data_IF_366005194404
#
_entry.id   IF_366005194404
#
_cell.length_a   1.000
_cell.length_b   1.000
_cell.length_c   1.000
_cell.angle_alpha   90.00
_cell.angle_beta   90.00
_cell.angle_gamma   90.00
#
_symmetry.space_group_name_H-M   'P 1'
#
loop_
_entity.id
_entity.type
_entity.pdbx_description
1 polymer ?
#
# COMPACT_ATOMS: atom_id res chain seq x y z
N UNK A 1 -15.14 -14.60 -4.33
CA UNK A 1 -13.51 -13.87 -3.72
C UNK A 1 -13.51 -14.29 -2.29
N UNK A 2 -11.99 -14.81 -2.00
CA UNK A 2 -11.57 -15.36 -0.75
C UNK A 2 -10.78 -13.50 -0.23
N UNK A 3 -11.52 -12.87 -0.31
CA UNK A 3 -11.22 -11.58 -0.36
C UNK A 3 -11.21 -10.58 0.64
N UNK A 4 -10.08 -10.51 1.28
CA UNK A 4 -10.35 -9.02 2.34
C UNK A 4 -9.84 -7.85 0.86
N UNK A 5 -10.83 -7.12 1.57
CA UNK A 5 -11.00 -6.15 0.31
C UNK A 5 -9.81 -4.86 0.08
N UNK A 6 -9.41 -4.52 -1.02
CA UNK A 6 -8.84 -3.12 -1.16
C UNK A 6 -8.81 -2.48 -0.32
N UNK A 7 -7.70 -1.64 0.26
CA UNK A 7 -7.96 -0.29 0.88
C UNK A 7 -9.15 1.18 0.19
N UNK A 8 -9.08 0.58 -1.16
CA UNK A 8 -9.63 1.76 -2.19
C UNK A 8 -11.16 1.08 -2.28
N UNK A 9 -11.19 -0.19 -1.67
CA UNK A 9 -12.35 -0.80 -2.08
C UNK A 9 -12.99 -0.98 -0.74
N UNK A 10 -12.40 -0.63 0.47
CA UNK A 10 -12.55 -0.45 1.86
C UNK A 10 -13.08 1.01 1.84
N UNK A 11 -12.44 2.00 1.44
CA UNK A 11 -12.97 3.55 1.21
C UNK A 11 -14.07 3.80 0.29
N UNK A 12 -14.60 3.08 -1.27
CA UNK A 12 -15.52 2.79 -1.41
C UNK A 12 -16.97 2.08 -1.15
N UNK A 13 -16.65 1.21 0.54
CA UNK A 13 -17.79 1.09 1.24
C UNK A 13 -18.23 1.57 1.98
N UNK A 14 -17.07 2.47 2.42
CA UNK A 14 -17.60 3.36 3.58
C UNK A 14 -18.18 4.44 3.06
N UNK A 15 -18.24 4.89 1.65
CA UNK A 15 -18.98 5.84 1.02
C UNK A 15 -20.40 5.34 1.05
N UNK A 16 -20.40 4.12 0.18
CA UNK A 16 -21.83 3.65 -0.23
C UNK A 16 -22.31 3.21 1.40
N UNK A 17 -21.41 3.17 2.67
CA UNK A 17 -22.78 3.23 3.98
C UNK A 17 -22.89 4.75 4.49
N UNK A 18 -22.06 6.08 4.11
CA UNK A 18 -21.95 7.09 4.33
C UNK A 18 -23.35 7.83 3.55
N UNK A 19 -23.70 7.69 2.25
CA UNK A 19 -24.83 7.72 1.42
C UNK A 19 -26.15 7.12 1.63
N UNK A 20 -25.93 5.67 1.89
CA UNK A 20 -27.55 4.96 2.13
C UNK A 20 -27.58 4.86 3.74
N UNK A 21 -26.86 4.50 4.34
CA UNK A 21 -26.98 4.43 5.62
C UNK A 21 -26.94 5.76 6.56
N UNK A 22 -26.51 6.76 7.14
CA UNK A 22 -26.34 7.95 7.42
C UNK A 22 -26.89 9.48 6.41
N UNK A 23 -26.81 9.58 5.26
CA UNK A 23 -27.24 10.82 4.87
C UNK A 23 -28.68 10.99 4.94
N UNK A 24 -29.57 10.17 5.14
CA UNK A 24 -31.16 9.72 4.87
C UNK A 24 -31.33 10.11 6.35
N UNK A 25 -30.47 9.87 7.58
CA UNK A 25 -30.46 10.02 8.85
C UNK A 25 -30.72 11.87 9.51
N UNK A 26 -29.78 12.35 8.56
CA UNK A 26 -29.46 13.65 8.78
C UNK A 26 -30.79 15.03 8.36
N UNK A 27 -30.92 15.44 9.62
CA UNK A 27 -31.90 16.45 9.89
C UNK A 27 -31.42 18.19 9.02
N UNK A 28 -30.26 18.18 9.30
CA UNK A 28 -30.15 19.85 9.48
C UNK A 28 -28.77 19.76 7.25
N UNK A 29 -29.20 20.80 6.84
CA UNK A 29 -28.26 20.96 5.58
C UNK A 29 -27.24 20.93 5.80
N UNK A 30 -26.70 21.90 6.66
CA UNK A 30 -24.71 21.56 7.55
C UNK A 30 -24.24 20.14 7.53
N UNK A 31 -25.49 18.92 8.71
CA UNK A 31 -25.36 17.99 8.70
C UNK A 31 -24.95 17.23 7.43
N UNK A 32 -25.99 17.28 6.07
CA UNK A 32 -25.37 16.70 5.23
C UNK A 32 -24.16 17.30 4.60
N UNK A 33 -23.97 18.43 4.15
CA UNK A 33 -22.62 19.35 3.81
C UNK A 33 -21.22 18.74 4.38
N UNK A 34 -21.52 18.41 5.75
CA UNK A 34 -20.40 17.77 6.32
C UNK A 34 -20.02 16.29 5.69
N UNK A 35 -21.11 15.91 5.55
CA UNK A 35 -20.86 14.60 5.39
C UNK A 35 -20.60 14.49 4.44
N UNK A 36 -21.00 15.14 3.18
CA UNK A 36 -20.64 15.62 1.88
C UNK A 36 -19.07 15.58 1.77
N UNK A 37 -18.57 16.71 2.81
CA UNK A 37 -16.71 17.01 2.70
C UNK A 37 -16.26 15.41 3.03
N UNK A 38 -16.67 15.38 3.94
CA UNK A 38 -15.83 13.98 4.56
C UNK A 38 -16.04 12.45 3.20
N UNK A 39 -16.68 13.00 2.67
CA UNK A 39 -16.48 12.11 1.22
C UNK A 39 -15.59 12.30 0.36
N UNK A 40 -15.56 13.67 0.18
CA UNK A 40 -14.39 14.55 -0.62
C UNK A 40 -13.06 14.49 -0.10
N UNK A 41 -12.99 14.08 1.22
CA UNK A 41 -12.14 14.14 1.79
C UNK A 41 -11.67 12.07 1.35
N UNK A 42 -12.11 11.58 1.83
CA UNK A 42 -12.34 10.00 1.45
C UNK A 42 -12.07 9.79 -0.05
N UNK A 43 -12.66 10.33 -1.06
CA UNK A 43 -12.26 10.38 -2.97
C UNK A 43 -10.94 10.43 -2.79
N UNK A 44 -10.17 11.54 -2.11
CA UNK A 44 -8.85 12.45 -2.13
C UNK A 44 -7.56 11.24 -2.18
N UNK A 45 -8.43 10.58 -0.41
CA UNK A 45 -7.42 9.70 -0.07
C UNK A 45 -7.19 8.48 -1.17
N UNK A 46 -9.02 7.97 -1.74
CA UNK A 46 -8.41 6.80 -2.47
C UNK A 46 -7.59 7.22 -3.59
N UNK A 47 -7.77 8.44 -4.29
CA UNK A 47 -6.99 8.45 -5.87
C UNK A 47 -5.71 8.95 -5.39
N UNK A 48 -4.74 8.87 -4.15
CA UNK A 48 -3.33 9.59 -3.91
C UNK A 48 -2.80 8.25 -3.30
N UNK A 49 -3.40 6.81 -2.69
CA UNK A 49 -3.34 5.18 -2.71
C UNK A 49 -1.96 5.24 -3.70
N UNK A 50 -2.77 5.06 -4.79
CA UNK A 50 -1.48 4.50 -5.82
C UNK A 50 -0.12 4.70 -6.11
N UNK A 51 -0.12 5.75 -5.76
CA UNK A 51 0.71 7.01 -6.17
C UNK A 51 1.77 7.50 -4.86
N UNK A 52 1.23 7.36 -3.80
CA UNK A 52 1.99 8.27 -2.96
C UNK A 52 3.56 7.27 -2.26
N UNK A 53 3.23 5.63 -2.07
CA UNK A 53 4.56 5.00 -2.47
C UNK A 53 5.84 5.61 -3.55
N UNK A 54 5.37 5.82 -4.66
CA UNK A 54 6.26 6.33 -5.72
C UNK A 54 6.57 8.10 -5.21
N UNK A 55 5.81 9.30 -4.80
CA UNK A 55 6.00 9.98 -4.23
C UNK A 55 6.70 10.15 -3.12
N UNK A 56 6.65 9.31 -2.17
CA UNK A 56 7.36 9.15 -0.96
C UNK A 56 9.11 8.92 -1.30
N UNK A 57 9.36 7.79 -2.35
CA UNK A 57 10.54 7.61 -2.82
C UNK A 57 11.34 8.44 -3.48
N UNK A 58 10.63 9.10 -4.32
CA UNK A 58 11.34 10.49 -5.17
C UNK A 58 11.07 11.23 -3.99
N UNK A 59 10.49 12.17 -2.98
CA UNK A 59 10.51 12.75 -1.90
C UNK A 59 12.13 12.84 -0.67
N UNK A 60 12.13 11.34 -0.60
CA UNK A 60 13.22 11.04 -0.01
C UNK A 60 14.32 11.20 -0.72
N UNK A 61 14.85 10.73 -1.61
CA UNK A 61 15.29 11.13 -3.10
C UNK A 61 16.07 12.48 -3.00
N UNK A 62 14.98 13.52 -3.18
CA UNK A 62 15.17 14.81 -2.97
C UNK A 62 15.19 15.60 -2.24
N UNK A 63 14.97 15.30 -0.51
CA UNK A 63 15.69 15.61 0.56
C UNK A 63 16.69 15.45 0.56
N UNK A 64 17.15 14.20 0.62
CA UNK A 64 18.61 13.49 0.34
C UNK A 64 19.67 14.52 -0.27
N UNK A 65 19.22 14.76 -1.91
CA UNK A 65 20.03 15.69 -2.66
C UNK A 65 20.12 17.13 -1.94
N UNK A 66 19.01 17.87 -1.70
CA UNK A 66 19.24 19.31 -1.21
C UNK A 66 19.82 19.17 0.40
N UNK A 67 19.59 18.26 0.69
CA UNK A 67 20.37 18.41 2.34
C UNK A 67 22.08 17.91 1.51
N UNK A 68 22.39 17.45 0.60
CA UNK A 68 23.57 17.08 0.49
C UNK A 68 24.24 17.97 -0.15
N UNK A 69 23.31 18.93 -1.01
CA UNK A 69 23.52 20.51 -1.63
C UNK A 69 24.00 21.86 -0.56
N UNK A 70 23.20 21.58 0.31
CA UNK A 70 23.56 23.02 1.30
C UNK A 70 24.80 22.46 2.21
N UNK A 71 24.96 21.25 2.62
CA UNK A 71 26.09 21.03 3.32
C UNK A 71 26.87 21.22 2.59
N UNK A 72 27.52 20.75 1.11
CA UNK A 72 28.31 21.39 0.34
C UNK A 72 28.50 22.80 0.12
N UNK A 73 27.20 23.72 0.34
CA UNK A 73 27.47 24.67 0.11
C UNK A 73 28.01 25.50 1.46
N UNK A 74 27.94 25.24 2.37
CA UNK A 74 28.73 25.52 3.51
C UNK A 74 29.80 24.57 3.93
N UNK A 75 30.28 23.75 3.27
CA UNK A 75 31.96 23.47 3.27
C UNK A 75 32.87 24.37 2.67
N UNK A 76 32.43 25.86 2.37
CA UNK A 76 33.33 27.35 2.50
C UNK A 76 33.18 27.87 3.28
N UNK A 77 32.48 28.11 4.53
CA UNK A 77 32.02 28.61 5.80
C UNK A 77 32.53 28.08 6.92
N UNK A 78 32.98 29.00 7.86
CA UNK A 78 33.73 28.71 8.63
C UNK A 78 32.21 29.35 10.41
N UNK A 79 32.28 28.26 11.11
CA UNK A 79 31.47 28.66 12.32
C UNK A 79 30.49 26.95 12.44
N UNK A 80 29.70 27.30 13.76
CA UNK A 80 28.85 26.32 14.30
C UNK A 80 27.66 26.28 13.37
N UNK A 81 27.08 26.86 12.94
CA UNK A 81 26.42 26.58 11.96
C UNK A 81 27.05 26.09 10.25
N UNK A 82 27.61 26.10 10.21
CA UNK A 82 28.32 25.72 8.71
C UNK A 82 28.70 24.09 9.15
N UNK A 83 29.23 24.14 10.44
CA UNK A 83 29.86 22.64 10.54
C UNK A 83 28.19 21.57 10.91
N UNK A 84 27.25 22.52 11.67
CA UNK A 84 25.91 21.42 11.60
C UNK A 84 25.35 21.18 10.44
N UNK A 85 25.36 22.22 9.50
CA UNK A 85 25.15 21.64 7.97
C UNK A 85 25.77 20.36 7.23
N UNK A 86 27.09 20.22 7.61
CA UNK A 86 27.86 19.44 6.87
C UNK A 86 27.47 18.03 7.77
N UNK A 87 27.01 18.43 8.79
CA UNK A 87 27.40 16.66 9.81
C UNK A 87 25.28 16.80 9.26
N UNK A 88 24.66 17.09 9.16
CA UNK A 88 23.62 16.98 8.37
C UNK A 88 23.48 16.23 7.22
N UNK A 89 24.13 16.63 5.88
CA UNK A 89 24.72 16.16 5.00
C UNK A 89 25.58 15.10 5.36
N UNK A 90 26.31 14.55 5.66
CA UNK A 90 26.67 13.44 5.85
C UNK A 90 25.55 12.14 6.72
N UNK A 91 24.73 12.62 7.45
CA UNK A 91 23.66 11.30 8.12
C UNK A 91 22.89 11.87 6.74
N UNK A 92 22.54 12.33 5.65
CA UNK A 92 21.69 12.27 4.93
C UNK A 92 22.58 11.30 3.72
N UNK A 93 23.65 12.21 3.49
CA UNK A 93 24.48 10.60 2.30
C UNK A 93 24.50 9.26 2.70
N UNK A 94 24.93 9.28 4.47
CA UNK A 94 24.20 7.72 4.83
C UNK A 94 22.95 6.85 4.98
N UNK A 95 22.19 7.77 4.65
CA UNK A 95 20.50 6.92 4.22
C UNK A 95 20.50 6.45 3.23
N UNK A 96 19.94 5.09 2.57
CA UNK A 96 19.47 3.99 1.13
C UNK A 96 18.77 5.12 0.26
N UNK A 97 19.23 5.13 -0.43
CA UNK A 97 18.88 5.75 -1.73
C UNK A 97 17.72 4.52 -2.13
N UNK A 98 16.16 5.36 -2.10
CA UNK A 98 15.25 4.53 -2.60
C UNK A 98 15.24 4.18 -4.24
N UNK A 99 15.36 3.25 -4.48
CA UNK A 99 15.20 2.52 -6.00
C UNK A 99 13.64 3.07 -6.64
N UNK A 100 13.39 2.88 -7.89
CA UNK A 100 12.68 3.87 -8.23
C UNK A 100 11.12 2.88 -7.95
N UNK A 101 10.19 3.17 -8.05
CA UNK A 101 9.26 2.14 -7.33
C UNK A 101 8.14 2.28 -8.73
N UNK A 102 7.67 1.45 -9.44
CA UNK A 102 6.96 1.03 -10.43
C UNK A 102 5.92 1.70 -10.15
N UNK A 103 5.17 2.04 -11.67
CA UNK A 103 3.91 2.58 -11.48
C UNK A 103 2.66 1.87 -11.29
N UNK A 104 1.78 1.79 -10.17
CA UNK A 104 0.54 1.60 -9.51
C UNK A 104 0.04 0.34 -10.53
N UNK A 105 -0.26 1.06 -11.84
CA UNK A 105 -0.67 0.93 -12.82
C UNK A 105 -0.31 -0.61 -13.61
N UNK A 106 1.28 -0.50 -13.84
CA UNK A 106 2.22 -1.78 -14.19
C UNK A 106 2.25 -2.62 -13.02
N UNK A 107 2.32 -2.64 -11.83
CA UNK A 107 2.07 -3.29 -10.97
C UNK A 107 0.78 -4.12 -10.83
N UNK A 108 0.13 -3.04 -10.99
CA UNK A 108 -1.60 -3.79 -10.96
C UNK A 108 -1.70 -4.98 -11.87
N UNK A 109 -1.28 -4.64 -13.23
CA UNK A 109 -1.69 -5.53 -14.57
C UNK A 109 -0.98 -6.35 -14.10
N UNK A 110 0.42 -6.72 -13.98
CA UNK A 110 1.14 -7.67 -14.06
C UNK A 110 0.69 -8.57 -12.86
N UNK A 111 0.16 -8.15 -11.86
CA UNK A 111 -0.33 -8.78 -10.37
C UNK A 111 -1.56 -9.37 -10.96
N UNK A 112 -2.43 -8.79 -11.71
CA UNK A 112 -3.67 -9.67 -12.14
C UNK A 112 -3.44 -10.62 -13.00
N UNK A 113 -2.18 -10.39 -14.05
CA UNK A 113 -2.02 -11.52 -15.01
C UNK A 113 -1.04 -12.60 -14.07
N UNK A 114 -0.42 -12.30 -13.70
CA UNK A 114 0.39 -13.55 -12.60
C UNK A 114 -0.81 -14.46 -12.06
N UNK A 115 -2.05 -13.63 -11.52
CA UNK A 115 -2.73 -14.30 -10.70
C UNK A 115 -3.79 -15.20 -11.71
N UNK A 116 -3.77 -14.70 -12.68
CA UNK A 116 -4.58 -15.70 -13.42
C UNK A 116 -3.70 -17.01 -14.02
N UNK A 117 -2.53 -15.93 -14.33
CA UNK A 117 -1.48 -18.03 -14.91
C UNK A 117 -1.14 -18.18 -13.81
N UNK A 118 -1.17 -18.38 -12.29
CA UNK A 118 -0.85 -19.37 -11.38
C UNK A 118 -2.44 -19.66 -10.99
N UNK A 119 -3.70 -19.46 -11.32
CA UNK A 119 -5.07 -20.04 -11.55
C UNK A 119 -4.87 -21.11 -12.76
N UNK A 120 -4.43 -20.84 -13.99
CA UNK A 120 -4.29 -21.33 -15.02
C UNK A 120 -3.25 -22.68 -14.66
N UNK A 121 -2.30 -22.37 -14.47
CA UNK A 121 -0.97 -23.57 -13.93
C UNK A 121 -2.18 -24.98 -12.75
N UNK A 122 -2.87 -24.49 -11.77
CA UNK A 122 -2.96 -24.94 -10.96
C UNK A 122 -4.50 -26.05 -11.72
N UNK A 123 -5.30 -25.51 -12.81
CA UNK A 123 -5.90 -26.27 -13.37
C UNK A 123 -4.99 -26.90 -14.26
N UNK A 124 -4.16 -26.62 -15.21
CA UNK A 124 -3.06 -27.81 -15.93
C UNK A 124 -2.63 -28.96 -14.91
N UNK A 125 -2.09 -28.43 -13.70
CA UNK A 125 -1.28 -29.54 -12.83
C UNK A 125 -2.60 -30.19 -12.61
N UNK A 126 -3.91 -30.28 -12.40
CA UNK A 126 -4.64 -30.78 -11.71
C UNK A 126 -5.04 -31.84 -13.05
N UNK A 127 -4.76 -31.49 -14.25
CA UNK A 127 -4.78 -32.85 -15.44
C UNK A 127 -3.75 -33.32 -15.25
N UNK A 128 -2.79 -32.88 -15.73
CA UNK A 128 -1.78 -33.51 -15.68
C UNK A 128 -1.25 -34.29 -14.38
N UNK A 129 -2.34 -34.28 -13.09
CA UNK A 129 -2.46 -35.51 -12.05
C UNK A 129 -3.40 -36.10 -12.46
N UNK A 130 -4.50 -36.38 -13.04
CA UNK A 130 -5.20 -37.42 -13.72
C UNK A 130 -4.52 -38.00 -14.77
N UNK A 131 -3.97 -37.33 -15.86
CA UNK A 131 -2.62 -38.13 -16.44
C UNK A 131 -2.02 -39.23 -15.68
N UNK A 132 -1.45 -38.88 -14.83
CA UNK A 132 -0.58 -39.58 -13.80
C UNK A 132 0.62 -39.30 -13.71
N UNK A 133 0.92 -38.18 -14.27
CA UNK A 133 2.49 -37.08 -13.88
C UNK A 133 3.14 -37.42 -12.74
N UNK A 134 3.77 -38.16 -12.63
CA UNK A 134 4.39 -38.35 -11.09
C UNK A 134 4.92 -36.77 -10.12
N UNK A 135 4.98 -35.93 -11.01
CA UNK A 135 5.49 -34.57 -10.52
C UNK A 135 4.32 -33.98 -9.68
N UNK A 136 3.05 -34.04 -10.37
CA UNK A 136 2.04 -33.19 -10.17
C UNK A 136 1.69 -33.02 -8.81
N UNK A 137 1.71 -33.86 -7.98
CA UNK A 137 0.76 -34.00 -6.89
C UNK A 137 2.02 -32.87 -6.14
N UNK A 138 3.12 -32.57 -5.66
CA UNK A 138 4.57 -31.77 -5.29
C UNK A 138 3.87 -30.76 -6.13
N UNK A 139 3.97 -30.38 -7.29
CA UNK A 139 4.16 -29.44 -7.52
C UNK A 139 2.46 -28.48 -7.55
N UNK A 140 1.28 -29.14 -7.29
CA UNK A 140 0.13 -28.58 -6.75
C UNK A 140 0.08 -28.03 -5.52
N UNK A 141 0.71 -29.07 -4.40
CA UNK A 141 0.86 -28.56 -3.47
C UNK A 141 1.46 -27.30 -2.80
N UNK A 142 2.72 -27.48 -3.59
CA UNK A 142 3.45 -25.92 -3.82
C UNK A 142 2.70 -24.87 -3.58
N UNK A 143 2.02 -24.39 -5.05
CA UNK A 143 1.13 -23.89 -5.53
C UNK A 143 -0.24 -23.27 -4.20
N UNK A 144 -0.47 -24.55 -3.83
CA UNK A 144 -1.70 -24.54 -2.57
C UNK A 144 -0.77 -23.76 -1.03
N UNK A 145 0.27 -24.18 -0.89
CA UNK A 145 0.78 -23.50 0.01
C UNK A 145 1.17 -22.08 -0.08
N UNK A 146 1.63 -21.72 -1.17
CA UNK A 146 1.84 -20.31 -1.25
C UNK A 146 0.15 -19.40 -1.66
N UNK A 147 -0.84 -19.91 -1.81
CA UNK A 147 -2.23 -19.71 -1.54
C UNK A 147 -3.03 -19.40 -0.72
N UNK A 148 -1.98 -20.37 0.32
CA UNK A 148 -2.40 -20.20 1.83
C UNK A 148 -1.84 -18.96 2.40
N UNK A 149 -0.27 -18.87 2.22
CA UNK A 149 0.11 -17.92 2.87
C UNK A 149 -0.14 -16.41 2.16
N UNK A 150 -0.65 -16.19 0.83
CA UNK A 150 -1.56 -15.11 0.94
C UNK A 150 -3.03 -14.85 1.50
N UNK A 151 -3.32 -16.04 1.63
CA UNK A 151 -4.70 -15.60 2.49
C UNK A 151 -4.23 -15.30 4.31
N UNK A 152 -2.98 -15.94 4.96
CA UNK A 152 -2.89 -15.67 5.86
C UNK A 152 -2.37 -14.32 6.32
N UNK A 153 -1.16 -13.70 5.14
CA UNK A 153 -1.15 -12.67 4.95
C UNK A 153 -2.04 -11.29 5.74
N UNK A 154 -3.24 -12.15 4.28
CA UNK A 154 -4.18 -11.19 4.48
C UNK A 154 -5.19 -11.45 5.75
N UNK A 155 -5.34 -12.46 6.28
CA UNK A 155 -5.78 -12.46 7.64
C UNK A 155 -5.23 -11.63 9.20
N UNK A 156 -3.68 -11.99 8.89
CA UNK A 156 -2.77 -11.14 9.46
C UNK A 156 -3.20 -9.36 9.34
N UNK A 157 -3.34 -8.80 8.51
CA UNK A 157 -3.66 -7.64 8.33
C UNK A 157 -4.55 -7.52 9.16
N UNK A 158 -5.85 -7.94 8.88
CA UNK A 158 -7.17 -7.90 9.38
C UNK A 158 -7.20 -7.66 11.09
N UNK A 159 -6.02 -8.69 11.59
CA UNK A 159 -5.86 -8.96 13.11
C UNK A 159 -5.03 -7.89 13.65
N UNK A 160 -4.23 -7.37 13.06
CA UNK A 160 -3.54 -5.60 13.16
C UNK A 160 -4.57 -4.62 13.55
N UNK A 161 -5.33 -4.76 12.72
CA UNK A 161 -6.63 -3.57 13.03
C UNK A 161 -7.49 -3.90 14.45
N UNK A 162 -7.61 -5.08 14.65
CA UNK A 162 -8.40 -5.24 15.46
C UNK A 162 -7.88 -5.32 16.99
N UNK A 163 -6.15 -5.30 17.01
CA UNK A 163 -5.40 -5.40 18.05
C UNK A 163 -5.41 -4.07 18.65
N UNK A 164 -5.43 -2.99 18.05
CA UNK A 164 -5.11 -1.54 17.96
C UNK A 164 -6.06 -0.38 18.06
N UNK A 165 -7.56 -0.72 17.78
CA UNK A 165 -8.59 0.50 17.98
C UNK A 165 -9.68 0.47 18.40
N UNK A 166 -10.60 -0.89 18.70
CA UNK A 166 -11.79 -1.23 18.91
C UNK A 166 -12.45 -1.79 20.11
N UNK A 167 -11.14 -2.06 21.17
CA UNK A 167 -12.03 -2.14 22.46
C UNK A 167 -10.99 -1.25 23.20
N UNK A 168 -11.96 -0.64 23.57
CA UNK A 168 -11.69 0.75 24.90
C UNK A 168 -11.75 1.92 25.50
N UNK A 169 -13.76 1.64 25.38
CA UNK A 169 -14.74 2.88 25.77
C UNK A 169 -15.56 1.97 26.34
N UNK A 170 -15.29 1.81 27.96
CA UNK A 170 -16.35 1.23 28.67
C UNK A 170 -17.03 2.60 29.29
#
# INVERSE_FOLDING_TARGET
MFTNPSSARVLELIRESLDRDVMPELQTNAAKVTVQMIQQMLISVERRLPVEPQWRADECNRMSRVLGEAASAAAARDGEAAAALQAIGERAAGAPAFPEVPAFASISESYGELSELLTEALGHLHKLDGEGWEQAPDLIQKLRAYLQLRINRDMAGIFAMDAGGLLGRG
#
